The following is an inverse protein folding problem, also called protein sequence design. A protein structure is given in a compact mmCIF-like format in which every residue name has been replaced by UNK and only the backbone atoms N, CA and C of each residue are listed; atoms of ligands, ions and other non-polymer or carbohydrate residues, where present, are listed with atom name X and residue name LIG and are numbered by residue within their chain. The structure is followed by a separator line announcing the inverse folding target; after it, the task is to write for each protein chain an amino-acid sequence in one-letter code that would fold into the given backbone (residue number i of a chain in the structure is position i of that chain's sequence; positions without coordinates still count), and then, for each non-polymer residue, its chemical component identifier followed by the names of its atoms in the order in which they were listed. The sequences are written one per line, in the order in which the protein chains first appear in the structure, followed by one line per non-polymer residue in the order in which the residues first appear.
data_IF_472239430293
#
_entry.id   IF_472239430293
#
_cell.length_a   1.000
_cell.length_b   1.000
_cell.length_c   1.000
_cell.angle_alpha   90.00
_cell.angle_beta   90.00
_cell.angle_gamma   90.00
#
_symmetry.space_group_name_H-M   'P 1'
#
loop_
_entity.id
_entity.type
_entity.pdbx_description
1 polymer ?
#
# COMPACT_ATOMS: atom_id res chain seq x y z
N UNK A 1 7.04 23.80 -12.55
CA UNK A 1 5.84 24.10 -12.33
C UNK A 1 5.72 23.50 -10.99
N UNK A 2 5.57 24.24 -10.13
CA UNK A 2 5.21 23.64 -8.48
C UNK A 2 4.04 23.37 -7.95
N UNK A 3 3.55 22.06 -7.76
CA UNK A 3 2.89 21.23 -7.63
C UNK A 3 2.46 20.92 -6.38
N UNK A 4 0.82 21.82 -6.04
CA UNK A 4 0.40 21.73 -4.27
C UNK A 4 0.25 20.03 -3.98
N UNK A 5 1.01 19.45 -2.87
CA UNK A 5 1.32 18.64 -2.12
C UNK A 5 0.51 18.49 -0.57
N UNK A 6 0.10 17.89 0.00
CA UNK A 6 -0.01 17.62 0.98
C UNK A 6 0.63 16.58 1.49
N UNK A 7 1.26 16.86 3.24
CA UNK A 7 2.27 15.79 4.02
C UNK A 7 1.76 15.78 5.18
N UNK A 8 1.61 14.75 5.48
CA UNK A 8 1.34 14.38 7.17
C UNK A 8 2.68 14.10 7.88
N UNK A 9 2.75 15.14 9.04
CA UNK A 9 4.02 15.11 10.16
C UNK A 9 3.38 14.13 11.58
N UNK A 10 4.30 13.37 11.83
CA UNK A 10 4.05 13.09 12.83
C UNK A 10 5.12 12.88 13.81
N UNK A 11 5.19 13.22 15.16
CA UNK A 11 6.38 12.64 16.02
C UNK A 11 5.70 12.69 17.18
N UNK A 12 6.80 11.95 18.07
CA UNK A 12 6.66 11.71 19.47
C UNK A 12 6.23 12.85 20.82
N UNK A 13 6.66 13.75 20.14
CA UNK A 13 6.77 14.89 20.80
C UNK A 13 6.02 16.30 19.83
N UNK A 14 4.79 16.68 19.96
CA UNK A 14 4.08 17.48 19.47
C UNK A 14 4.93 19.34 18.85
N UNK A 15 5.78 19.44 19.81
CA UNK A 15 6.63 20.21 19.69
C UNK A 15 7.56 20.09 18.44
N UNK A 16 7.99 18.50 18.32
CA UNK A 16 9.25 18.79 17.02
C UNK A 16 8.17 18.29 15.71
N UNK A 17 6.74 17.64 15.90
CA UNK A 17 5.90 17.65 15.06
C UNK A 17 5.37 19.23 14.57
N UNK A 18 5.13 20.22 15.22
CA UNK A 18 5.28 21.42 15.16
C UNK A 18 6.48 22.20 14.17
N UNK A 19 7.40 21.82 14.50
CA UNK A 19 8.92 22.50 14.32
C UNK A 19 8.89 22.02 13.10
N UNK A 20 9.22 20.65 12.35
CA UNK A 20 9.12 20.26 11.20
C UNK A 20 7.75 20.43 10.86
N UNK A 21 7.08 20.42 10.46
CA UNK A 21 5.84 21.07 9.81
C UNK A 21 5.74 22.96 9.38
N UNK A 22 6.68 23.20 10.21
CA UNK A 22 7.07 24.82 10.00
C UNK A 22 7.50 24.89 9.12
N UNK A 23 8.86 23.90 9.17
CA UNK A 23 10.06 23.79 7.79
C UNK A 23 9.85 23.32 7.04
N UNK A 24 8.58 22.42 6.39
CA UNK A 24 8.36 22.16 5.09
C UNK A 24 6.88 22.80 4.59
N UNK A 25 6.34 23.32 5.50
CA UNK A 25 5.32 24.24 4.73
C UNK A 25 5.77 25.22 3.86
N UNK A 26 5.16 25.47 2.44
CA UNK A 26 5.04 26.51 1.78
C UNK A 26 4.53 27.10 0.72
N UNK A 27 4.24 27.67 -0.26
CA UNK A 27 3.13 28.55 -0.94
C UNK A 27 2.04 27.20 -1.86
N UNK A 28 2.97 25.61 -1.82
CA UNK A 28 2.68 24.53 -2.51
C UNK A 28 2.50 23.35 -1.89
N UNK A 29 3.13 23.27 0.00
CA UNK A 29 3.33 22.25 0.68
C UNK A 29 2.58 22.59 1.72
N UNK A 30 1.28 21.66 2.05
CA UNK A 30 0.64 21.48 3.49
C UNK A 30 0.87 20.86 4.13
N UNK A 31 1.02 20.96 4.83
CA UNK A 31 1.40 19.73 6.51
C UNK A 31 0.22 19.99 7.30
N UNK A 32 -0.16 18.98 7.33
CA UNK A 32 -1.09 18.05 8.78
C UNK A 32 -0.42 17.24 9.45
N UNK A 33 -0.72 18.11 11.05
CA UNK A 33 -0.22 16.86 11.94
C UNK A 33 -0.76 15.42 12.22
N UNK A 34 -0.44 14.66 12.79
CA UNK A 34 -0.78 13.61 13.19
C UNK A 34 -0.57 13.17 14.42
N UNK A 35 -0.96 12.96 15.90
CA UNK A 35 -0.44 11.72 17.08
C UNK A 35 -0.70 10.35 16.48
N UNK A 36 -0.80 9.56 15.30
CA UNK A 36 -1.42 8.87 14.98
C UNK A 36 0.18 8.11 14.40
N UNK A 37 1.64 8.15 15.04
CA UNK A 37 2.75 8.11 14.46
C UNK A 37 2.57 6.29 13.76
N UNK A 38 2.36 5.49 14.71
CA UNK A 38 2.26 3.96 14.26
C UNK A 38 1.30 3.75 13.43
N UNK A 39 -0.02 4.41 13.50
CA UNK A 39 -1.02 4.12 12.44
C UNK A 39 -0.19 5.05 10.88
N UNK A 40 0.27 5.77 10.69
CA UNK A 40 1.38 6.41 9.85
C UNK A 40 2.23 5.24 9.59
N UNK A 41 3.27 5.09 9.98
CA UNK A 41 4.10 4.21 10.01
C UNK A 41 3.72 3.02 9.18
N UNK A 42 2.87 2.15 9.76
CA UNK A 42 2.49 0.78 9.11
C UNK A 42 1.76 1.14 7.70
N UNK A 43 0.73 2.22 7.52
CA UNK A 43 0.22 2.38 6.38
C UNK A 43 0.72 3.01 5.18
N UNK A 44 1.92 3.42 5.23
CA UNK A 44 2.93 3.84 4.26
C UNK A 44 3.33 2.64 3.93
N UNK A 45 3.98 1.65 4.93
CA UNK A 45 4.20 0.50 4.70
C UNK A 45 3.19 -0.65 3.84
N UNK A 46 2.02 -0.53 4.15
CA UNK A 46 0.71 -1.30 3.67
C UNK A 46 0.39 -1.22 2.47
N UNK A 47 0.28 0.51 2.12
CA UNK A 47 -0.09 0.59 0.67
C UNK A 47 0.91 0.41 -0.34
N UNK A 48 2.31 -0.18 0.05
CA UNK A 48 3.20 -0.29 -1.13
C UNK A 48 2.77 -2.07 -1.24
N UNK A 49 1.92 -2.67 -0.35
CA UNK A 49 1.79 -4.21 -1.11
C UNK A 49 0.55 -4.02 -1.41
N UNK A 50 -0.25 -3.09 -1.50
CA UNK A 50 -1.61 -3.06 -2.11
C UNK A 50 -1.04 -2.30 -3.39
N UNK A 51 -0.52 -1.56 -4.12
CA UNK A 51 -0.07 -1.09 -5.29
C UNK A 51 0.47 -2.51 -5.99
N UNK A 52 1.03 -3.42 -5.10
CA UNK A 52 1.77 -4.06 -6.19
C UNK A 52 0.22 -4.91 -6.57
N UNK A 53 -0.34 -5.38 -5.69
CA UNK A 53 -1.75 -6.03 -6.49
C UNK A 53 -2.35 -5.16 -7.46
N UNK A 54 -2.76 -4.20 -6.91
CA UNK A 54 -3.02 -3.25 -7.98
C UNK A 54 -2.25 -3.14 -9.66
N UNK A 55 -1.10 -3.18 -9.23
CA UNK A 55 -0.54 -3.58 -10.35
C UNK A 55 -0.48 -4.59 -11.22
N UNK A 56 -0.68 -5.91 -10.52
CA UNK A 56 -0.70 -7.24 -10.77
C UNK A 56 -1.90 -6.62 -11.71
N UNK A 57 -2.97 -6.77 -11.08
CA UNK A 57 -4.47 -6.35 -11.85
C UNK A 57 -4.62 -5.80 -12.68
N UNK A 58 -3.32 -4.72 -13.25
CA UNK A 58 -3.87 -4.10 -14.17
C UNK A 58 -2.72 -5.27 -15.41
N UNK A 59 -1.84 -5.31 -14.50
CA UNK A 59 -0.85 -6.54 -15.80
C UNK A 59 -2.01 -7.38 -16.04
N UNK A 60 -2.69 -8.40 -15.83
CA UNK A 60 -3.50 -9.00 -16.11
C UNK A 60 -4.90 -8.54 -16.40
N UNK A 61 -4.88 -7.37 -16.88
CA UNK A 61 -5.85 -6.65 -17.66
C UNK A 61 -7.15 -6.64 -17.19
N UNK A 62 -7.50 -6.39 -15.67
CA UNK A 62 -8.95 -5.76 -14.90
C UNK A 62 -8.61 -4.39 -15.06
N UNK A 63 -9.90 -4.16 -15.45
CA UNK A 63 -10.25 -2.61 -15.65
C UNK A 63 -10.48 -1.63 -14.39
N UNK A 64 -10.45 -0.68 -14.59
CA UNK A 64 -10.63 0.16 -13.81
C UNK A 64 -11.61 0.01 -12.07
N UNK A 65 -13.24 -0.50 -12.72
CA UNK A 65 -14.19 -1.22 -11.88
C UNK A 65 -13.33 -2.01 -11.10
N UNK A 66 -12.68 -3.13 -11.33
CA UNK A 66 -12.29 -4.02 -10.65
C UNK A 66 -11.12 -3.34 -9.37
N UNK A 67 -10.13 -2.17 -10.08
CA UNK A 67 -9.39 -1.38 -9.61
C UNK A 67 -10.04 -0.70 -8.10
N UNK A 68 -10.85 -0.04 -8.54
CA UNK A 68 -11.78 0.26 -7.47
C UNK A 68 -12.33 -0.25 -6.34
N UNK A 69 -13.11 -1.77 -6.44
CA UNK A 69 -13.38 -2.81 -5.50
C UNK A 69 -12.04 -3.16 -5.22
N UNK A 70 -10.96 -3.34 -5.43
CA UNK A 70 -9.49 -3.95 -5.14
C UNK A 70 -9.06 -3.16 -3.79
N UNK A 71 -8.98 -1.76 -4.50
CA UNK A 71 -8.78 -0.90 -3.59
C UNK A 71 -9.71 -0.07 -2.36
N UNK A 72 -10.91 -0.14 -2.61
CA UNK A 72 -12.03 -0.15 -1.57
C UNK A 72 -11.54 -1.17 -0.50
N UNK A 73 -11.18 -2.84 -0.54
CA UNK A 73 -11.06 -4.10 0.02
C UNK A 73 -10.13 -3.58 0.96
N UNK A 74 -8.54 -3.02 -0.19
CA UNK A 74 -7.40 -2.70 0.45
C UNK A 74 -7.12 -2.05 1.94
N UNK A 75 -8.35 -0.93 1.78
CA UNK A 75 -8.50 -0.16 2.93
C UNK A 75 -8.94 -1.05 4.26
N UNK A 76 -10.09 -1.59 3.51
CA UNK A 76 -10.77 -2.16 5.32
C UNK A 76 -9.90 -3.59 5.16
N UNK A 77 -8.69 -3.98 4.75
CA UNK A 77 -7.34 -4.88 5.16
C UNK A 77 -6.81 -3.89 5.63
N UNK A 78 -5.99 -2.61 5.64
CA UNK A 78 -5.35 -1.78 5.83
C UNK A 78 -6.13 -1.46 7.71
N UNK A 79 -7.06 -1.35 7.80
CA UNK A 79 -8.12 -1.26 8.91
C UNK A 79 -7.82 -2.08 9.81
N UNK A 80 -8.46 -3.64 9.31
CA UNK A 80 -7.84 -4.66 10.20
C UNK A 80 -6.36 -5.16 10.66
N UNK A 81 -5.87 -5.02 9.78
CA UNK A 81 -4.13 -5.05 10.23
C UNK A 81 -4.16 -3.78 11.21
N UNK A 82 -4.04 -2.71 11.19
CA UNK A 82 -3.59 -1.38 11.89
C UNK A 82 -4.28 -1.86 13.43
N UNK A 83 -6.13 -2.45 13.40
CA UNK A 83 -6.75 -2.36 14.73
C UNK A 83 -5.78 -3.11 15.57
N UNK A 84 -5.76 -5.23 14.67
CA UNK A 84 -4.84 -5.68 15.52
C UNK A 84 -3.73 -5.86 15.64
N UNK A 85 -2.65 -4.31 15.21
CA UNK A 85 -1.00 -3.91 15.94
C UNK A 85 -1.63 -3.28 16.81
N UNK A 86 -1.91 -2.36 16.61
CA UNK A 86 -2.14 -0.85 17.46
C UNK A 86 -3.35 -0.68 17.39
N UNK A 87 -4.29 -0.51 18.52
CA UNK A 87 -5.59 -0.36 18.84
C UNK A 87 -5.89 0.37 19.21
N UNK A 88 -6.09 2.02 18.07
CA UNK A 88 -6.19 3.23 18.58
C UNK A 88 -7.66 3.98 17.74
N UNK A 89 -8.24 4.57 18.01
CA UNK A 89 -9.02 5.28 17.50
C UNK A 89 -8.56 6.05 16.32
N UNK A 90 -9.34 5.30 15.15
CA UNK A 90 -8.57 6.06 14.00
C UNK A 90 -9.55 5.87 12.63
N UNK A 91 -9.78 7.19 11.70
CA UNK A 91 -10.18 6.98 10.26
C UNK A 91 -9.40 6.85 9.40
N UNK A 92 -9.28 5.16 8.98
CA UNK A 92 -8.30 4.93 7.55
C UNK A 92 -8.78 5.77 6.44
N UNK A 93 -9.97 6.28 6.22
CA UNK A 93 -10.62 7.57 5.38
C UNK A 93 -9.42 8.72 5.28
N UNK A 94 -9.05 8.70 6.04
CA UNK A 94 -8.38 10.07 6.09
C UNK A 94 -6.90 9.94 5.04
N UNK A 95 -6.72 11.23 4.27
CA UNK A 95 -5.75 11.63 3.20
C UNK A 95 -4.66 10.93 3.95
N UNK A 96 -4.28 10.79 4.81
CA UNK A 96 -2.97 9.87 5.60
C UNK A 96 -2.65 8.66 5.89
N UNK A 97 -4.06 7.76 4.97
CA UNK A 97 -4.02 6.55 5.01
C UNK A 97 -4.41 6.28 3.42
N UNK A 98 -6.38 6.49 3.03
CA UNK A 98 -6.38 6.32 1.86
C UNK A 98 -6.50 6.93 1.18
N UNK A 99 -5.73 8.62 0.93
CA UNK A 99 -4.90 9.34 0.25
C UNK A 99 -3.86 8.90 -0.38
N UNK A 100 -2.65 8.63 0.58
CA UNK A 100 -1.54 7.71 -0.10
C UNK A 100 -1.61 6.48 -0.81
N UNK A 101 -2.46 5.72 0.00
CA UNK A 101 -3.16 4.43 -1.35
C UNK A 101 -3.52 4.58 -2.15
N UNK A 102 -4.34 5.44 -2.58
CA UNK A 102 -4.76 6.10 -3.75
C UNK A 102 -3.76 6.31 -4.99
N UNK A 103 -2.98 7.43 -4.49
CA UNK A 103 -1.86 7.87 -5.35
C UNK A 103 -1.22 6.60 -6.07
N UNK A 104 -0.75 5.96 -4.62
CA UNK A 104 0.42 4.16 -5.41
C UNK A 104 -0.51 3.82 -5.73
N UNK A 105 -2.00 3.65 -5.96
CA UNK A 105 -2.29 1.99 -6.07
C UNK A 105 -2.72 2.69 -7.37
N UNK A 106 -2.92 4.12 -8.07
CA UNK A 106 -3.37 4.42 -9.19
C UNK A 106 -2.45 5.63 -10.18
N UNK A 107 -1.32 5.66 -9.72
CA UNK A 107 -0.33 6.50 -10.53
C UNK A 107 0.86 5.62 -10.95
N UNK A 108 1.11 6.06 -12.34
CA UNK A 108 1.88 5.22 -13.12
C UNK A 108 3.80 5.13 -12.53
N UNK A 109 3.63 6.46 -11.63
CA UNK A 109 5.28 6.72 -11.22
C UNK A 109 5.17 6.00 -10.02
N UNK A 110 4.23 4.91 -9.36
CA UNK A 110 4.36 3.99 -7.89
C UNK A 110 5.10 2.97 -8.37
N UNK A 111 6.57 2.92 -8.04
CA UNK A 111 7.49 1.42 -8.47
C UNK A 111 6.78 0.26 -8.07
N UNK A 112 6.04 0.19 -6.91
CA UNK A 112 5.26 -0.82 -6.54
C UNK A 112 4.07 -1.08 -7.38
N UNK A 113 3.39 -0.43 -8.05
CA UNK A 113 2.94 -0.79 -9.02
C UNK A 113 3.37 -1.19 -10.20
N UNK A 114 4.18 -0.52 -10.28
CA UNK A 114 4.85 -1.21 -11.53
C UNK A 114 5.61 -2.15 -11.81
N UNK A 115 6.13 -2.77 -10.97
CA UNK A 115 6.39 -4.50 -10.44
C UNK A 115 5.25 -5.08 -10.61
N UNK A 116 4.27 -4.99 -9.71
CA UNK A 116 3.00 -5.68 -9.69
C UNK A 116 2.51 -5.54 -11.47
N UNK A 117 2.26 -4.65 -11.83
CA UNK A 117 2.32 -4.89 -13.63
C UNK A 117 3.03 -5.58 -14.48
N UNK A 118 4.31 -5.53 -14.19
CA UNK A 118 5.00 -6.45 -15.06
C UNK A 118 4.99 -8.21 -14.83
N UNK A 119 4.68 -8.31 -13.47
CA UNK A 119 4.20 -9.17 -12.76
C UNK A 119 2.80 -10.08 -13.58
N UNK A 120 1.93 -9.04 -13.45
CA UNK A 120 0.86 -9.81 -14.23
C UNK A 120 1.12 -9.60 -15.93
N UNK A 121 2.24 -8.59 -16.14
CA UNK A 121 2.43 -9.00 -17.57
C UNK A 121 2.90 -10.68 -17.91
N UNK A 122 3.23 -11.40 -16.89
CA UNK A 122 3.91 -12.60 -17.26
C UNK A 122 5.51 -12.73 -16.74
N UNK A 123 5.94 -11.89 -16.44
CA UNK A 123 7.51 -11.41 -15.87
C UNK A 123 7.49 -12.10 -14.56
N UNK A 124 8.30 -13.03 -14.43
CA UNK A 124 8.73 -13.67 -13.12
C UNK A 124 8.99 -12.63 -11.85
N UNK A 125 8.60 -12.57 -10.83
CA UNK A 125 9.08 -11.65 -9.59
C UNK A 125 10.35 -11.66 -9.85
N UNK A 126 11.81 -12.70 -10.00
CA UNK A 126 12.95 -12.45 -10.36
C UNK A 126 13.57 -11.24 -11.59
N UNK A 127 12.62 -11.39 -12.59
CA UNK A 127 13.41 -10.58 -13.86
C UNK A 127 12.94 -9.35 -13.76
N UNK A 128 11.27 -9.21 -13.03
CA UNK A 128 10.61 -7.68 -12.70
C UNK A 128 11.23 -7.04 -12.17
N UNK A 129 11.83 -7.28 -11.39
CA UNK A 129 12.88 -6.73 -10.02
C UNK A 129 13.85 -6.45 -10.80
N UNK A 130 14.81 -7.06 -11.40
CA UNK A 130 16.10 -7.04 -11.87
C UNK A 130 15.41 -6.11 -13.50
N UNK A 131 14.88 -6.09 -13.85
CA UNK A 131 14.34 -4.88 -14.88
C UNK A 131 13.99 -3.45 -14.58
N UNK A 132 13.78 -3.06 -13.06
CA UNK A 132 13.56 -2.07 -12.47
C UNK A 132 14.76 -1.11 -12.36
N UNK A 133 14.82 -0.02 -12.06
CA UNK A 133 15.85 1.12 -11.88
C UNK A 133 15.79 1.50 -10.42
N UNK A 134 14.79 1.05 -9.51
CA UNK A 134 14.28 1.41 -8.19
C UNK A 134 14.02 0.39 -7.81
N UNK A 135 14.20 0.08 -6.02
CA UNK A 135 13.80 -0.40 -5.26
C UNK A 135 12.13 -0.84 -5.31
N UNK A 136 11.55 -2.09 -5.57
CA UNK A 136 9.97 -1.50 -5.23
C UNK A 136 10.27 -2.29 -2.98
N UNK A 137 10.00 -1.33 -2.64
CA UNK A 137 9.85 -1.36 -1.06
C UNK A 137 9.07 -2.30 -0.11
N UNK A 138 7.86 -2.36 -1.39
CA UNK A 138 6.03 -3.44 -0.72
C UNK A 138 6.86 -4.80 -1.37
N UNK A 139 7.83 -5.52 -1.98
CA UNK A 139 8.31 -6.58 -2.06
C UNK A 139 8.75 -6.88 -0.60
N UNK A 140 9.74 -6.55 -0.39
CA UNK A 140 10.37 -6.70 0.98
C UNK A 140 9.79 -6.56 2.65
N UNK A 141 8.44 -5.55 2.27
CA UNK A 141 7.66 -5.70 3.55
C UNK A 141 6.24 -6.54 3.11
N UNK A 142 6.09 -7.12 1.83
CA UNK A 142 4.84 -8.06 1.84
C UNK A 142 5.46 -9.45 2.67
N UNK A 143 6.51 -10.07 2.81
CA UNK A 143 7.15 -10.79 4.06
C UNK A 143 6.74 -10.58 5.04
N UNK A 144 7.42 -9.20 5.88
CA UNK A 144 7.12 -9.14 6.98
C UNK A 144 5.33 -8.93 7.40
N UNK A 145 4.43 -8.17 6.57
CA UNK A 145 3.11 -8.15 7.40
C UNK A 145 2.47 -9.48 6.91
N UNK A 146 2.96 -10.58 6.30
CA UNK A 146 1.85 -11.58 5.66
C UNK A 146 2.87 -12.25 6.99
N UNK A 147 3.61 -12.43 7.88
CA UNK A 147 4.16 -13.12 8.80
C UNK A 147 3.47 -13.13 9.96
N UNK A 148 3.65 -11.60 10.40
CA UNK A 148 2.67 -10.78 11.48
C UNK A 148 1.27 -11.10 11.41
N UNK A 149 0.58 -11.11 10.15
CA UNK A 149 -0.81 -11.19 9.92
C UNK A 149 -1.64 -12.60 10.29
N UNK A 150 -0.70 -13.31 9.50
CA UNK A 150 -0.51 -15.01 9.91
C UNK A 150 -0.59 -15.42 11.40
N UNK A 151 0.30 -14.92 12.29
CA UNK A 151 0.59 -14.89 13.83
C UNK A 151 -0.59 -14.42 14.55
N UNK A 152 -1.03 -13.35 14.02
CA UNK A 152 -2.64 -13.00 14.36
C UNK A 152 -3.60 -13.59 14.21
N UNK A 153 -3.99 -14.35 12.99
CA UNK A 153 -4.75 -15.11 12.32
C UNK A 153 -6.10 -14.32 11.62
N UNK A 154 -5.30 -12.75 11.09
CA UNK A 154 -6.21 -12.11 10.60
C UNK A 154 -6.36 -12.43 9.11
N UNK A 155 -7.48 -12.33 8.74
CA UNK A 155 -8.02 -12.39 7.26
C UNK A 155 -7.26 -11.10 6.29
N UNK A 156 -6.59 -11.05 5.90
CA UNK A 156 -6.18 -10.63 4.72
C UNK A 156 -5.73 -10.54 3.31
N UNK A 157 -7.28 -11.25 2.19
CA UNK A 157 -7.22 -11.65 1.42
C UNK A 157 -6.08 -10.97 0.30
N UNK A 158 -5.67 -9.95 0.09
CA UNK A 158 -4.66 -9.10 -0.60
C UNK A 158 -3.45 -9.23 -0.41
N UNK A 159 -3.11 -8.94 0.80
CA UNK A 159 -1.61 -9.39 1.73
C UNK A 159 -1.42 -10.67 0.91
N UNK A 160 -2.44 -11.48 1.49
CA UNK A 160 -2.02 -13.19 0.75
C UNK A 160 -1.90 -13.58 -0.51
N UNK A 161 -2.89 -13.11 -0.77
CA UNK A 161 -2.27 -13.16 -2.52
C UNK A 161 -0.88 -12.41 -2.90
N UNK A 162 -0.79 -11.52 -2.28
CA UNK A 162 0.17 -10.70 -2.73
C UNK A 162 1.39 -11.36 -2.71
N UNK A 163 1.38 -11.79 -1.64
CA UNK A 163 3.05 -12.88 -0.56
C UNK A 163 2.95 -13.88 -1.35
N UNK A 164 2.13 -14.88 -1.72
CA UNK A 164 2.06 -15.91 -2.39
C UNK A 164 2.35 -16.14 -3.85
N UNK A 165 2.34 -14.65 -4.57
CA UNK A 165 2.69 -14.25 -5.67
C UNK A 165 4.31 -14.15 -5.81
N UNK A 166 4.40 -13.20 -4.73
CA UNK A 166 5.49 -12.53 -4.64
C UNK A 166 6.85 -13.80 -4.19
N UNK A 167 6.42 -14.25 -2.97
CA UNK A 167 7.75 -15.35 -2.32
C UNK A 167 7.19 -16.85 -3.05
N UNK A 168 5.77 -17.32 -3.19
CA UNK A 168 5.68 -18.63 -3.18
C UNK A 168 5.70 -18.93 -4.49
N UNK A 169 6.00 -17.84 -5.05
CA UNK A 169 6.04 -17.82 -6.85
C UNK A 169 4.95 -18.45 -7.49
N UNK A 170 3.74 -18.28 -7.00
CA UNK A 170 2.41 -18.60 -7.74
C UNK A 170 1.95 -17.96 -8.81
N UNK A 171 1.32 -18.46 -9.69
CA UNK A 171 0.83 -17.87 -11.07
C UNK A 171 -0.39 -17.04 -10.72
N UNK A 172 -0.05 -15.63 -10.76
CA UNK A 172 -0.70 -14.41 -10.92
C UNK A 172 -2.18 -14.78 -11.23
N UNK A 173 -2.07 -15.25 -12.23
CA UNK A 173 -3.85 -15.44 -12.80
C UNK A 173 -4.57 -16.02 -12.35
N UNK A 174 -3.88 -16.90 -11.80
CA UNK A 174 -4.75 -17.87 -10.46
C UNK A 174 -5.15 -17.60 -9.44
N UNK A 175 -3.98 -17.03 -8.76
CA UNK A 175 -4.55 -15.93 -7.15
C UNK A 175 -5.29 -15.42 -7.83
N UNK A 176 -5.41 -14.53 -8.33
CA UNK A 176 -6.56 -13.03 -8.44
C UNK A 176 -8.13 -13.62 -8.54
N UNK A 177 -7.77 -14.76 -10.02
CA UNK A 177 -8.82 -15.60 -10.05
C UNK A 177 -9.51 -15.87 -8.66
N UNK A 178 -8.91 -16.19 -7.40
CA UNK A 178 -9.41 -16.72 -6.25
C UNK A 178 -9.85 -15.57 -5.59
N UNK A 179 -8.74 -14.41 -5.27
CA UNK A 179 -8.99 -13.18 -4.73
C UNK A 179 -10.25 -12.79 -5.01
N UNK A 180 -10.57 -12.53 -6.33
CA UNK A 180 -12.17 -11.74 -6.61
C UNK A 180 -12.92 -12.22 -6.31
N UNK A 181 -13.02 -13.72 -6.07
CA UNK A 181 -14.18 -14.45 -5.21
C UNK A 181 -14.51 -13.66 -3.58
N UNK A 182 -13.11 -13.01 -3.27
CA UNK A 182 -13.22 -12.93 -1.91
C UNK A 182 -13.74 -11.23 -1.46
N UNK A 183 -13.85 -10.87 -2.60
CA UNK A 183 -13.91 -8.91 -2.68
C UNK A 183 -14.96 -8.18 -2.51
N UNK A 184 -16.02 -9.28 -2.13
CA UNK A 184 -17.37 -9.09 -1.98
C UNK A 184 -18.25 -9.14 -1.18
#
# INVERSE_FOLDING_TARGET
MERLSYLTVSAAEEENAAKVAKLLESDFIKVNKSSDILGNEYSAVLKNIYAIGAGIAAGLGYGDNFNAVYVSNAIREMELYLDAIYPEPRDVNQSAFLGDLLVTAYSLFSRNRMLGNLIGKGYTVKSAIQSMSMVAEGYYATKSIYEIGKERKLKLPIVNTVYEILYEEKNAEKQFKKLTAKLN
#
